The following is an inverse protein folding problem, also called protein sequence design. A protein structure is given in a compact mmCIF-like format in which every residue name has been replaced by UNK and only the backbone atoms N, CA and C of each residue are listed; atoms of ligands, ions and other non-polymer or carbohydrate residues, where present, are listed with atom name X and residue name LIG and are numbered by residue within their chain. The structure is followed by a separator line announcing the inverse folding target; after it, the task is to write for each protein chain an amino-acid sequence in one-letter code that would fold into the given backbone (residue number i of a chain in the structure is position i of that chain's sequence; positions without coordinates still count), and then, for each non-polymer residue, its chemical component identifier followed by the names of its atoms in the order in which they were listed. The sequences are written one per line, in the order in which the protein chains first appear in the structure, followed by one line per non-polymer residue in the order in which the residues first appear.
data_IF_458757229826
#
_entry.id   IF_458757229826
#
_cell.length_a   1.000
_cell.length_b   1.000
_cell.length_c   1.000
_cell.angle_alpha   90.00
_cell.angle_beta   90.00
_cell.angle_gamma   90.00
#
_symmetry.space_group_name_H-M   'P 1'
#
loop_
_entity.id
_entity.type
_entity.pdbx_description
1 polymer ?
#
# COMPACT_ATOMS: atom_id res chain seq x y z
N UNK A 1 6.02 33.04 43.97
CA UNK A 1 6.51 33.00 42.61
C UNK A 1 6.44 31.60 41.97
N UNK A 2 6.80 30.31 42.69
CA UNK A 2 6.96 29.01 42.10
C UNK A 2 5.64 28.66 41.56
N UNK A 3 4.26 28.88 42.74
CA UNK A 3 2.87 28.28 41.48
C UNK A 3 2.57 29.07 40.84
N UNK A 4 2.90 30.08 40.59
CA UNK A 4 2.43 30.85 39.12
C UNK A 4 3.21 30.59 38.09
N UNK A 5 4.54 30.20 38.01
CA UNK A 5 5.37 29.53 37.03
C UNK A 5 4.83 28.39 36.98
N UNK A 6 4.46 27.35 37.70
CA UNK A 6 4.34 26.15 37.38
C UNK A 6 2.91 25.89 37.20
N UNK A 7 1.83 26.95 37.52
CA UNK A 7 0.63 26.74 36.61
C UNK A 7 0.54 27.48 35.39
N UNK A 8 1.26 28.29 34.90
CA UNK A 8 2.02 28.67 33.42
C UNK A 8 2.65 27.62 32.47
N UNK A 9 4.04 26.87 33.07
CA UNK A 9 4.01 25.60 32.27
C UNK A 9 2.90 24.39 32.30
N UNK A 10 1.94 24.00 33.04
CA UNK A 10 0.80 23.06 32.95
C UNK A 10 0.01 23.87 31.92
N UNK A 11 0.10 24.46 31.81
CA UNK A 11 -0.84 25.84 30.83
C UNK A 11 -0.27 25.14 29.45
N UNK A 12 1.49 25.65 29.31
CA UNK A 12 1.88 25.44 28.17
C UNK A 12 1.61 24.19 27.67
N UNK A 13 2.05 23.28 28.56
CA UNK A 13 2.12 21.45 28.01
C UNK A 13 0.70 21.23 27.79
N UNK A 14 -0.70 21.82 28.50
CA UNK A 14 -1.89 21.29 27.79
C UNK A 14 -2.37 22.02 26.21
N UNK A 15 -1.63 23.16 26.10
CA UNK A 15 -1.80 24.02 24.88
C UNK A 15 -1.10 23.22 24.03
N UNK A 16 0.27 22.88 24.33
CA UNK A 16 1.11 22.27 23.16
C UNK A 16 0.63 20.61 23.46
N UNK A 17 0.05 19.65 23.98
CA UNK A 17 -0.63 18.84 23.53
C UNK A 17 -2.03 18.71 23.18
N UNK A 18 -2.72 19.64 22.95
CA UNK A 18 -3.93 19.91 22.25
C UNK A 18 -3.83 20.44 20.85
N UNK A 19 -2.72 20.97 20.10
CA UNK A 19 -2.06 21.72 19.20
C UNK A 19 -1.76 20.23 18.78
N UNK A 20 -1.07 19.70 19.15
CA UNK A 20 0.19 18.14 18.78
C UNK A 20 -1.24 17.57 18.01
N UNK A 21 -2.15 17.22 19.13
CA UNK A 21 -3.36 16.45 18.45
C UNK A 21 -3.92 17.35 17.10
N UNK A 22 -4.32 18.40 17.77
CA UNK A 22 -4.84 18.76 16.00
C UNK A 22 -4.12 18.46 14.82
N UNK A 23 -2.78 19.00 14.82
CA UNK A 23 -2.48 18.74 14.22
C UNK A 23 -2.02 17.42 13.32
N UNK A 24 -2.03 16.67 14.26
CA UNK A 24 -1.89 15.09 13.93
C UNK A 24 -2.90 14.72 13.20
N UNK A 25 -4.50 14.93 13.81
CA UNK A 25 -5.61 14.74 13.28
C UNK A 25 -5.39 15.05 11.79
N UNK A 26 -5.11 16.13 11.81
CA UNK A 26 -5.53 16.77 10.41
C UNK A 26 -4.64 16.11 9.43
N UNK A 27 -3.28 15.59 9.48
CA UNK A 27 -2.04 14.73 8.59
C UNK A 27 -2.72 13.78 8.97
N UNK A 28 -3.35 12.82 9.43
CA UNK A 28 -3.70 11.68 9.26
C UNK A 28 -5.02 11.61 8.99
N UNK A 29 -5.67 12.56 8.32
CA UNK A 29 -7.16 12.65 7.53
C UNK A 29 -6.40 13.15 6.39
N UNK A 30 -5.59 13.64 5.94
CA UNK A 30 -4.75 13.70 4.64
C UNK A 30 -4.18 12.62 3.67
N UNK A 31 -3.58 12.08 5.04
CA UNK A 31 -2.71 10.78 4.42
C UNK A 31 -3.96 10.01 4.18
N UNK A 32 -5.43 9.36 4.58
CA UNK A 32 -6.13 8.32 4.43
C UNK A 32 -7.10 9.16 3.41
N UNK A 33 -7.53 10.36 3.09
CA UNK A 33 -8.51 10.74 2.85
C UNK A 33 -8.12 11.70 1.77
N UNK A 34 -8.56 10.94 0.09
CA UNK A 34 -8.04 11.48 -0.90
C UNK A 34 -9.22 12.63 -1.13
N UNK A 35 -8.90 13.71 -1.90
CA UNK A 35 -10.05 14.24 -2.56
C UNK A 35 -10.75 14.62 -3.66
N UNK A 36 -12.13 14.42 -3.43
CA UNK A 36 -12.52 13.89 -4.92
C UNK A 36 -13.03 14.48 -5.86
N UNK A 37 -12.43 15.46 -6.43
CA UNK A 37 -12.21 16.22 -7.61
C UNK A 37 -10.88 16.56 -8.02
N UNK A 38 -11.01 16.48 -9.64
CA UNK A 38 -9.73 16.93 -10.54
C UNK A 38 -8.69 17.80 -10.34
N UNK A 39 -7.78 16.76 -10.73
CA UNK A 39 -6.25 17.24 -9.72
C UNK A 39 -5.94 18.97 -9.48
N UNK A 40 -6.89 20.12 -9.77
CA UNK A 40 -6.63 21.36 -9.34
C UNK A 40 -6.36 21.82 -8.16
N UNK A 41 -6.49 21.00 -7.30
CA UNK A 41 -6.65 20.85 -5.53
C UNK A 41 -5.31 20.24 -4.88
N UNK A 42 -4.45 19.71 -5.64
CA UNK A 42 -3.03 18.65 -5.60
C UNK A 42 -2.20 19.75 -4.86
N UNK A 43 -1.90 19.88 -3.49
CA UNK A 43 -0.62 20.34 -3.17
C UNK A 43 0.74 20.23 -4.34
N UNK A 44 1.21 21.21 -4.70
CA UNK A 44 2.47 21.02 -5.11
C UNK A 44 3.48 20.57 -4.73
N UNK A 45 4.86 20.31 -5.35
CA UNK A 45 6.00 19.33 -4.74
C UNK A 45 6.15 20.35 -3.76
N UNK A 46 7.25 20.06 -2.61
CA UNK A 46 7.98 21.18 -1.79
C UNK A 46 8.25 21.87 -2.27
N UNK A 47 9.26 21.85 -3.46
CA UNK A 47 10.03 22.39 -4.29
C UNK A 47 9.61 23.90 -4.75
N UNK A 48 8.27 23.58 -5.29
CA UNK A 48 7.32 24.63 -5.89
C UNK A 48 6.56 25.32 -4.96
N UNK A 49 6.70 25.02 -3.49
CA UNK A 49 5.75 26.02 -2.46
C UNK A 49 6.82 27.54 -2.03
N UNK A 50 6.60 28.34 -2.03
CA UNK A 50 6.57 29.65 -1.28
C UNK A 50 6.62 29.22 0.34
N UNK A 51 7.20 29.76 1.02
CA UNK A 51 7.94 29.43 2.42
C UNK A 51 6.18 30.05 3.22
N UNK A 52 5.38 30.63 2.71
CA UNK A 52 4.03 31.03 3.16
C UNK A 52 3.09 30.16 2.82
N UNK A 53 2.92 29.57 1.88
CA UNK A 53 2.42 28.55 1.36
C UNK A 53 2.65 27.05 2.13
N UNK A 54 3.94 26.80 2.66
CA UNK A 54 4.11 25.65 3.53
C UNK A 54 3.70 26.22 4.82
N UNK A 55 3.44 27.25 5.11
CA UNK A 55 2.78 27.19 7.39
C UNK A 55 1.56 26.67 7.25
N UNK A 56 0.56 26.89 6.56
CA UNK A 56 -0.22 26.16 6.55
C UNK A 56 -0.68 24.29 6.17
N UNK A 57 0.35 23.57 5.34
CA UNK A 57 0.35 22.73 5.10
C UNK A 57 1.87 22.02 6.50
N UNK A 58 2.44 22.84 7.14
CA UNK A 58 2.58 22.13 8.69
C UNK A 58 1.57 21.90 9.10
N UNK A 59 0.57 22.80 9.55
CA UNK A 59 -0.29 22.36 10.51
C UNK A 59 -2.08 21.61 9.63
N UNK A 60 -2.17 21.79 8.47
CA UNK A 60 -3.57 21.21 7.91
C UNK A 60 -3.15 19.93 7.14
N UNK A 61 -1.83 19.72 6.88
CA UNK A 61 -1.18 18.52 5.75
C UNK A 61 -1.05 18.77 4.17
N UNK A 62 -0.98 17.63 3.75
CA UNK A 62 -0.58 17.61 1.92
C UNK A 62 -2.64 17.62 1.36
N UNK A 63 -2.66 17.69 0.14
CA UNK A 63 -3.58 17.59 -0.38
C UNK A 63 -2.91 16.76 -1.05
N UNK A 64 -4.33 15.00 -1.15
CA UNK A 64 -3.80 13.78 -2.39
C UNK A 64 -4.95 13.95 -2.80
N UNK A 65 -5.05 14.12 -4.31
CA UNK A 65 -6.25 13.73 -4.62
C UNK A 65 -6.46 12.53 -5.00
N UNK A 66 -7.65 11.87 -5.14
CA UNK A 66 -8.01 10.57 -5.40
C UNK A 66 -7.04 10.19 -6.97
N UNK A 67 -6.73 9.08 -6.90
CA UNK A 67 -5.56 8.75 -7.87
C UNK A 67 -6.54 8.21 -8.99
N UNK A 68 -6.55 8.54 -10.33
CA UNK A 68 -7.53 8.64 -11.49
C UNK A 68 -6.87 8.73 -12.63
N UNK A 69 -7.58 7.28 -13.51
CA UNK A 69 -7.11 7.36 -14.68
C UNK A 69 -7.30 8.44 -15.57
N UNK A 70 -6.68 9.04 -16.69
CA UNK A 70 -7.30 10.07 -17.57
C UNK A 70 -7.44 9.14 -19.24
N UNK A 71 -7.13 8.47 -19.10
CA UNK A 71 -6.89 7.38 -20.28
C UNK A 71 -8.66 6.48 -20.90
N UNK A 72 -8.26 6.12 -21.98
CA UNK A 72 -9.16 4.79 -22.65
C UNK A 72 -8.53 3.65 -22.02
N UNK A 73 -9.28 2.71 -21.31
CA UNK A 73 -9.09 1.43 -21.17
C UNK A 73 -8.47 0.90 -22.34
N UNK A 74 -7.00 -0.23 -22.44
CA UNK A 74 -6.49 -0.29 -23.30
C UNK A 74 -7.22 -1.30 -23.64
N UNK A 75 -7.31 -1.84 -25.10
CA UNK A 75 -8.35 -3.08 -26.00
C UNK A 75 -8.63 -3.98 -25.50
N UNK A 76 -7.37 -4.88 -24.90
CA UNK A 76 -7.49 -6.01 -24.43
C UNK A 76 -8.29 -6.29 -23.28
N UNK A 77 -8.16 -5.16 -22.25
CA UNK A 77 -8.92 -5.09 -21.09
C UNK A 77 -10.44 -5.04 -21.13
N UNK A 78 -11.50 -5.33 -20.27
CA UNK A 78 -12.83 -5.51 -20.03
C UNK A 78 -12.83 -4.78 -18.41
N UNK A 79 -13.79 -3.44 -18.04
CA UNK A 79 -13.98 -2.94 -16.70
C UNK A 79 -15.13 -3.86 -16.52
N UNK A 80 -15.19 -3.96 -15.39
CA UNK A 80 -16.20 -4.74 -14.09
C UNK A 80 -16.18 -3.97 -13.02
N UNK A 81 -17.30 -4.11 -12.21
CA UNK A 81 -17.80 -3.60 -10.98
C UNK A 81 -18.11 -5.12 -9.88
N UNK A 82 -17.15 -5.01 -9.11
CA UNK A 82 -17.39 -6.13 -8.04
C UNK A 82 -17.67 -5.84 -6.77
N UNK A 83 -18.79 -6.43 -5.68
CA UNK A 83 -18.68 -6.04 -4.60
C UNK A 83 -17.89 -6.54 -3.64
N UNK A 84 -17.63 -5.98 -2.71
CA UNK A 84 -16.43 -6.12 -1.42
C UNK A 84 -16.98 -5.18 -0.57
N UNK A 85 -16.48 -4.69 0.50
CA UNK A 85 -16.93 -3.90 1.57
C UNK A 85 -17.20 -2.25 0.90
N UNK A 86 -17.21 -2.27 -0.15
CA UNK A 86 -17.04 -0.88 -1.19
C UNK A 86 -17.39 -1.59 -2.72
N UNK A 87 -18.22 -0.56 -3.44
CA UNK A 87 -18.07 -1.33 -4.78
C UNK A 87 -16.90 -1.22 -5.55
N UNK A 88 -15.96 -2.36 -6.23
CA UNK A 88 -14.81 -1.94 -6.92
C UNK A 88 -14.80 -1.91 -8.52
N UNK A 89 -13.58 -1.72 -8.87
CA UNK A 89 -13.87 -1.64 -10.01
C UNK A 89 -12.06 -2.56 -10.45
N UNK A 90 -12.91 -3.51 -11.44
CA UNK A 90 -11.43 -4.09 -11.78
C UNK A 90 -11.63 -4.06 -13.47
N UNK A 91 -10.20 -4.30 -13.94
CA UNK A 91 -9.84 -4.47 -15.20
C UNK A 91 -9.53 -6.31 -16.13
N UNK A 92 -9.83 -6.56 -16.79
CA UNK A 92 -9.70 -8.21 -16.81
C UNK A 92 -9.61 -8.16 -18.15
N UNK A 93 -8.20 -9.09 -18.81
CA UNK A 93 -7.36 -9.11 -19.72
C UNK A 93 -7.80 -11.10 -19.38
N UNK A 94 -8.41 -11.51 -20.83
CA UNK A 94 -8.51 -13.17 -20.71
C UNK A 94 -7.81 -13.38 -21.72
N UNK A 95 -6.74 -14.27 -21.45
CA UNK A 95 -5.89 -15.26 -22.44
C UNK A 95 -6.55 -16.31 -22.84
N UNK A 96 -6.65 -16.80 -24.00
CA UNK A 96 -7.08 -18.07 -23.97
C UNK A 96 -6.46 -19.35 -24.02
N UNK A 97 -6.74 -20.63 -23.49
CA UNK A 97 -6.34 -21.68 -22.86
C UNK A 97 -5.25 -21.20 -21.62
N UNK A 98 -5.47 -20.01 -21.06
CA UNK A 98 -4.70 -19.38 -20.32
C UNK A 98 -4.21 -20.00 -18.65
N UNK A 99 -3.29 -20.47 -19.03
CA UNK A 99 -2.19 -21.42 -17.61
C UNK A 99 -3.06 -21.30 -15.76
N UNK A 100 -3.78 -19.98 -15.69
CA UNK A 100 -4.35 -19.18 -14.23
C UNK A 100 -4.25 -17.83 -14.26
N UNK A 101 -5.22 -17.10 -13.24
CA UNK A 101 -5.05 -15.59 -12.94
C UNK A 101 -4.05 -15.26 -12.15
N UNK A 102 -3.69 -14.17 -12.42
CA UNK A 102 -2.78 -13.18 -11.56
C UNK A 102 -3.51 -12.19 -11.40
N UNK A 103 -3.94 -11.53 -10.06
CA UNK A 103 -4.27 -10.66 -9.74
C UNK A 103 -3.63 -9.80 -8.91
N UNK A 104 -3.66 -8.10 -9.65
CA UNK A 104 -2.33 -7.54 -9.32
C UNK A 104 -3.23 -6.54 -8.68
N UNK A 105 -2.63 -5.94 -7.57
CA UNK A 105 -2.57 -4.63 -6.37
C UNK A 105 -2.03 -4.15 -6.30
N UNK A 106 -2.47 -2.61 -6.55
CA UNK A 106 -1.40 -1.41 -6.50
C UNK A 106 -1.19 -0.85 -5.64
N UNK A 107 0.44 0.09 -5.71
CA UNK A 107 0.18 1.03 -4.00
C UNK A 107 -0.34 2.07 -3.28
N UNK A 108 0.30 2.49 -2.25
CA UNK A 108 -0.94 3.61 -1.80
C UNK A 108 -0.92 5.02 -2.95
N UNK A 109 -1.56 5.39 -2.80
CA UNK A 109 -1.64 6.95 -3.79
C UNK A 109 -1.85 6.62 -5.31
N UNK A 110 -2.18 5.77 -5.67
CA UNK A 110 -2.04 4.85 -6.68
C UNK A 110 -3.25 4.35 -7.47
N UNK A 111 -3.88 3.68 -8.66
CA UNK A 111 -4.66 2.61 -9.08
C UNK A 111 -4.33 2.06 -10.18
N UNK A 112 -5.06 0.93 -10.70
CA UNK A 112 -4.67 0.14 -11.29
C UNK A 112 -4.45 -0.26 -12.80
N UNK A 113 -3.93 1.13 -13.45
CA UNK A 113 -3.12 1.42 -14.76
C UNK A 113 -2.01 1.74 -14.41
N UNK A 114 -1.66 1.71 -13.02
CA UNK A 114 -0.15 2.21 -12.81
C UNK A 114 0.66 0.38 -13.10
N UNK A 115 -0.10 -1.01 -12.98
CA UNK A 115 0.21 -2.06 -12.79
C UNK A 115 0.09 -2.81 -14.39
N UNK A 116 -0.59 -1.80 -15.53
CA UNK A 116 0.00 -2.07 -16.76
C UNK A 116 1.23 -2.99 -17.60
N UNK A 117 2.14 -2.50 -17.14
CA UNK A 117 3.52 -3.36 -17.55
C UNK A 117 3.73 -4.67 -17.13
N UNK A 118 2.90 -4.81 -15.80
CA UNK A 118 3.44 -5.86 -15.02
C UNK A 118 2.28 -7.23 -15.59
N UNK A 119 1.34 -6.53 -15.92
CA UNK A 119 0.00 -7.48 -16.47
C UNK A 119 0.57 -8.00 -17.93
N UNK A 120 0.88 -6.94 -18.52
CA UNK A 120 1.27 -7.31 -19.92
C UNK A 120 2.26 -8.34 -19.56
N UNK A 121 3.73 -8.74 -18.87
CA UNK A 121 4.17 -9.39 -19.21
C UNK A 121 4.12 -10.74 -18.10
N UNK A 122 2.95 -10.87 -17.56
CA UNK A 122 2.04 -11.95 -17.10
C UNK A 122 1.37 -12.44 -18.18
N UNK A 123 0.55 -11.77 -18.93
CA UNK A 123 -0.07 -11.53 -20.50
C UNK A 123 0.66 -12.41 -21.26
N UNK A 124 2.32 -12.26 -21.60
CA UNK A 124 2.98 -13.10 -22.35
C UNK A 124 3.52 -14.44 -21.73
N UNK A 125 3.56 -14.58 -20.36
CA UNK A 125 3.73 -15.75 -19.95
C UNK A 125 2.41 -16.56 -19.50
N UNK A 126 1.47 -16.42 -20.57
CA UNK A 126 0.21 -16.88 -20.87
C UNK A 126 -0.78 -16.91 -19.72
N UNK A 127 -0.45 -15.66 -18.99
CA UNK A 127 -1.77 -15.65 -17.80
C UNK A 127 -2.85 -15.10 -18.06
N UNK A 128 -3.88 -15.17 -17.46
CA UNK A 128 -5.06 -14.12 -17.46
C UNK A 128 -4.38 -12.66 -16.08
N UNK A 129 -5.09 -11.70 -16.35
CA UNK A 129 -4.53 -10.85 -15.12
C UNK A 129 -5.55 -9.94 -14.96
N UNK A 130 -6.22 -9.61 -13.83
CA UNK A 130 -7.15 -8.70 -13.14
C UNK A 130 -6.59 -7.83 -12.46
N UNK A 131 -6.77 -6.56 -12.94
CA UNK A 131 -5.98 -5.27 -12.03
C UNK A 131 -7.33 -4.99 -11.28
N UNK A 132 -7.05 -4.45 -10.27
CA UNK A 132 -7.70 -3.45 -9.31
C UNK A 132 -8.08 -2.45 -8.86
N UNK A 133 -8.59 -1.74 -9.18
CA UNK A 133 -8.52 -0.79 -8.02
C UNK A 133 -9.26 -0.80 -6.39
N UNK A 134 -8.23 -0.54 -5.68
CA UNK A 134 -8.69 -0.30 -4.20
C UNK A 134 -9.62 0.38 -4.25
N UNK A 135 -10.72 0.36 -2.80
CA UNK A 135 -11.47 1.31 -2.05
C UNK A 135 -10.56 2.57 -2.17
N UNK A 136 -11.65 3.75 -2.62
CA UNK A 136 -11.02 4.90 -2.40
C UNK A 136 -9.98 5.28 -3.62
N UNK A 137 -9.50 4.40 -4.69
CA UNK A 137 -9.02 4.39 -5.52
C UNK A 137 -9.33 4.24 -6.99
N UNK A 138 -8.83 5.34 -7.68
CA UNK A 138 -9.72 5.14 -9.68
C UNK A 138 -10.71 5.19 -9.70
N UNK A 139 -11.93 4.47 -9.87
CA UNK A 139 -13.01 4.26 -10.04
C UNK A 139 -13.77 3.07 -9.38
N UNK A 140 -13.06 2.85 -7.90
CA UNK A 140 -13.82 2.14 -6.81
C UNK A 140 -14.31 3.30 -6.25
N UNK A 141 -15.72 2.46 -5.45
CA UNK A 141 -15.88 3.52 -4.36
C UNK A 141 -15.35 4.20 -3.35
N UNK A 142 -15.94 5.31 -3.22
CA UNK A 142 -15.31 6.12 -1.90
C UNK A 142 -14.03 6.73 -2.01
N UNK A 143 -13.08 7.17 -0.82
CA UNK A 143 -12.12 8.32 -1.24
C UNK A 143 -11.24 8.13 0.21
N UNK A 144 -11.36 6.84 0.68
CA UNK A 144 -10.45 6.43 1.83
C UNK A 144 -9.78 5.35 1.71
N UNK A 145 -8.63 5.07 2.21
CA UNK A 145 -7.42 4.19 2.32
C UNK A 145 -7.08 3.73 3.75
N UNK A 146 -7.13 2.88 4.02
CA UNK A 146 -6.37 2.45 5.47
C UNK A 146 -5.18 1.64 5.83
N UNK A 147 -4.32 2.07 4.15
CA UNK A 147 -3.02 1.69 3.82
C UNK A 147 -2.58 0.34 3.91
N UNK A 148 -4.07 -0.79 3.43
CA UNK A 148 -3.55 -2.42 3.14
C UNK A 148 -4.56 -2.90 4.61
N UNK A 149 -5.34 -2.20 5.93
CA UNK A 149 -5.97 -2.96 6.47
C UNK A 149 -7.30 -3.09 5.59
N UNK A 150 -8.78 -2.19 5.39
CA UNK A 150 -9.53 -2.40 5.28
C UNK A 150 -9.37 -3.19 3.17
N UNK A 151 -8.18 -2.97 2.63
CA UNK A 151 -7.94 -3.16 1.27
C UNK A 151 -8.36 -4.96 1.29
N UNK A 152 -7.51 -5.06 2.25
CA UNK A 152 -7.54 -6.69 2.78
C UNK A 152 -9.17 -7.78 2.00
N UNK A 153 -9.91 -7.08 2.36
CA UNK A 153 -11.32 -7.29 1.88
C UNK A 153 -11.32 -6.72 0.43
N UNK A 154 -10.89 -5.95 -0.20
CA UNK A 154 -10.77 -5.83 -1.88
C UNK A 154 -10.05 -7.02 -1.99
N UNK A 155 -9.50 -7.28 -1.61
CA UNK A 155 -8.13 -8.33 -2.03
C UNK A 155 -8.91 -9.94 -2.04
N UNK A 156 -9.32 -9.51 -0.91
CA UNK A 156 -10.59 -11.37 -0.78
C UNK A 156 -11.60 -11.37 -1.66
N UNK A 157 -12.21 -10.45 -2.28
CA UNK A 157 -13.24 -10.17 -2.96
C UNK A 157 -13.00 -10.61 -4.57
N UNK A 158 -11.76 -10.15 -4.81
CA UNK A 158 -11.08 -10.37 -6.07
C UNK A 158 -10.48 -11.69 -6.27
N UNK A 159 -10.06 -12.41 -5.01
CA UNK A 159 -9.73 -13.69 -5.24
C UNK A 159 -11.39 -14.41 -4.85
N UNK A 160 -11.74 -14.47 -4.34
CA UNK A 160 -13.91 -15.22 -4.50
C UNK A 160 -13.87 -14.82 -6.16
N UNK A 161 -13.92 -13.72 -6.63
CA UNK A 161 -14.36 -13.81 -7.82
C UNK A 161 -13.56 -14.18 -8.86
N UNK A 162 -12.50 -14.25 -8.96
CA UNK A 162 -11.51 -15.02 -9.71
C UNK A 162 -11.86 -16.65 -9.92
N UNK A 163 -11.87 -16.93 -8.27
CA UNK A 163 -11.95 -18.12 -7.65
C UNK A 163 -12.83 -19.30 -8.20
N UNK A 164 -14.06 -18.60 -8.98
CA UNK A 164 -15.52 -18.97 -9.98
C UNK A 164 -14.63 -19.23 -11.08
N UNK A 165 -13.97 -18.89 -11.61
CA UNK A 165 -13.73 -19.76 -12.73
C UNK A 165 -12.02 -20.38 -12.64
N UNK A 166 -11.06 -20.14 -11.74
CA UNK A 166 -10.36 -21.10 -11.88
C UNK A 166 -9.38 -20.73 -10.40
N UNK A 167 -9.02 -22.26 -10.31
CA UNK A 167 -8.18 -22.26 -8.70
C UNK A 167 -6.37 -21.73 -8.78
N UNK A 168 -5.73 -21.48 -10.34
CA UNK A 168 -4.72 -21.54 -10.56
C UNK A 168 -4.64 -19.47 -9.98
N UNK A 169 -4.66 -19.09 -9.17
CA UNK A 169 -4.89 -17.97 -9.03
C UNK A 169 -3.29 -17.75 -8.12
N UNK A 170 -2.65 -16.46 -9.34
CA UNK A 170 -1.41 -15.91 -8.31
C UNK A 170 -1.72 -14.91 -7.85
N UNK A 171 -1.40 -13.89 -6.67
CA UNK A 171 -1.55 -12.60 -5.97
C UNK A 171 -0.50 -12.07 -6.15
N UNK A 172 -0.40 -10.87 -6.76
CA UNK A 172 0.73 -9.86 -7.17
C UNK A 172 0.30 -8.71 -6.43
N UNK A 173 1.32 -7.99 -5.16
CA UNK A 173 1.13 -6.66 -4.48
C UNK A 173 2.20 -6.06 -4.92
N UNK A 174 1.92 -4.78 -4.71
CA UNK A 174 3.27 -3.46 -4.56
C UNK A 174 3.03 -2.53 -3.67
N UNK A 175 3.88 -2.59 -2.67
CA UNK A 175 3.60 -1.76 -1.56
C UNK A 175 2.42 -2.21 -0.77
N UNK A 176 1.71 -1.24 -0.86
CA UNK A 176 0.47 -1.11 -0.12
C UNK A 176 -0.46 -2.59 -0.16
N UNK A 177 -0.73 -2.70 -1.62
CA UNK A 177 -1.14 -3.87 -2.32
C UNK A 177 -0.75 -5.30 -1.87
N UNK A 178 0.69 -5.35 -1.51
CA UNK A 178 1.51 -6.67 -0.78
C UNK A 178 0.87 -6.64 0.13
N UNK A 179 1.02 -5.78 1.35
CA UNK A 179 0.75 -5.72 2.95
C UNK A 179 -0.98 -6.24 2.87
N UNK A 180 -1.83 -5.76 1.88
CA UNK A 180 -2.99 -5.85 1.89
C UNK A 180 -3.05 -7.42 1.40
N UNK A 181 -2.55 -7.45 0.67
CA UNK A 181 -2.39 -9.57 0.41
C UNK A 181 -1.77 -10.16 1.39
N UNK A 182 -0.47 -9.84 2.07
CA UNK A 182 -0.55 -10.64 3.52
C UNK A 182 -1.36 -10.39 4.67
N UNK A 183 -2.14 -9.50 4.58
CA UNK A 183 -3.91 -9.69 6.05
C UNK A 183 -4.77 -10.04 5.40
N UNK A 184 -4.83 -10.12 3.90
CA UNK A 184 -6.53 -10.98 3.30
C UNK A 184 -5.75 -12.11 3.62
N UNK A 185 -4.83 -13.29 3.16
CA UNK A 185 -4.38 -14.42 3.72
C UNK A 185 -4.81 -14.66 4.94
N UNK A 186 -4.08 -14.00 5.94
CA UNK A 186 -4.17 -13.97 7.77
C UNK A 186 -5.46 -13.85 8.21
N UNK A 187 -6.36 -13.36 7.47
CA UNK A 187 -7.71 -12.71 7.84
C UNK A 187 -8.68 -14.00 7.46
N UNK A 188 -8.58 -13.96 6.01
CA UNK A 188 -9.71 -14.62 5.44
C UNK A 188 -9.20 -16.07 5.10
N UNK A 189 -8.46 -16.82 5.41
CA UNK A 189 -7.82 -17.51 5.13
C UNK A 189 -7.77 -17.94 3.60
N UNK A 190 -7.44 -17.13 2.75
CA UNK A 190 -7.47 -17.21 0.73
C UNK A 190 -6.25 -18.16 0.68
N UNK A 191 -6.28 -19.09 -0.18
CA UNK A 191 -5.71 -20.29 -0.62
C UNK A 191 -4.95 -20.00 -1.90
N UNK A 192 -4.40 -18.73 -2.81
CA UNK A 192 -3.50 -18.30 -4.03
C UNK A 192 -2.57 -19.97 -3.78
N UNK A 193 -2.64 -20.22 -5.31
CA UNK A 193 -1.30 -20.79 -5.86
C UNK A 193 0.27 -20.48 -5.11
N UNK A 194 0.36 -19.39 -5.92
CA UNK A 194 1.19 -18.31 -5.37
C UNK A 194 1.53 -16.88 -5.28
N UNK A 195 2.27 -16.47 -3.98
CA UNK A 195 1.87 -15.04 -3.95
C UNK A 195 2.98 -14.34 -4.62
N UNK A 196 3.25 -13.14 -4.55
CA UNK A 196 3.95 -12.23 -5.46
C UNK A 196 4.18 -11.10 -4.22
N UNK A 197 4.69 -10.47 -3.87
CA UNK A 197 4.71 -8.91 -3.01
C UNK A 197 6.26 -8.08 -2.87
N UNK A 198 6.32 -7.36 -3.10
CA UNK A 198 7.07 -6.45 -3.46
C UNK A 198 7.14 -5.23 -2.18
N UNK A 199 8.12 -4.46 -2.18
CA UNK A 199 8.66 -3.99 -0.53
C UNK A 199 7.67 -3.75 0.27
N UNK A 200 7.15 -4.81 0.82
CA UNK A 200 5.72 -4.70 2.06
C UNK A 200 7.27 -4.01 3.39
N UNK A 201 6.00 -3.28 4.07
CA UNK A 201 6.60 -2.83 5.35
C UNK A 201 6.47 -3.54 6.50
N UNK A 202 7.09 -3.42 7.59
CA UNK A 202 6.87 -4.41 8.71
C UNK A 202 5.97 -4.12 9.64
N UNK A 203 5.18 -2.75 10.04
CA UNK A 203 4.75 -2.79 10.88
C UNK A 203 4.09 -1.14 10.48
N UNK A 204 2.64 -0.70 10.75
CA UNK A 204 2.03 0.55 10.43
C UNK A 204 2.90 1.63 11.48
N UNK A 205 3.33 1.38 12.27
CA UNK A 205 3.88 2.41 12.99
C UNK A 205 4.91 2.26 12.38
N UNK A 206 5.64 0.83 12.48
CA UNK A 206 7.51 1.74 11.54
C UNK A 206 7.30 2.70 10.74
N UNK A 207 6.49 1.96 9.66
CA UNK A 207 6.27 2.66 8.56
C UNK A 207 6.00 4.30 8.55
N UNK A 208 5.50 4.75 9.56
CA UNK A 208 5.15 5.91 10.07
C UNK A 208 6.55 6.30 10.86
N UNK A 209 6.75 5.97 11.57
CA UNK A 209 8.71 6.28 11.96
C UNK A 209 9.29 6.26 10.33
N UNK A 210 9.84 5.72 9.76
CA UNK A 210 10.87 5.88 8.72
C UNK A 210 10.03 6.95 8.34
N UNK A 211 9.17 7.23 8.00
CA UNK A 211 8.85 8.55 7.23
C UNK A 211 8.91 9.58 7.97
N UNK A 212 9.01 9.89 9.51
CA UNK A 212 9.58 11.32 10.33
C UNK A 212 11.02 10.73 9.91
N UNK A 213 12.20 10.31 10.00
CA UNK A 213 13.21 9.87 9.85
C UNK A 213 13.44 9.98 8.78
N UNK A 214 12.82 9.78 7.50
CA UNK A 214 13.23 10.56 5.80
C UNK A 214 12.87 11.86 6.07
N UNK A 215 11.80 12.84 6.55
CA UNK A 215 12.00 13.95 6.77
C UNK A 215 12.78 14.58 7.83
N UNK A 216 13.63 14.12 8.40
CA UNK A 216 14.53 14.89 9.28
C UNK A 216 13.66 15.04 10.53
N UNK A 217 12.37 14.42 11.01
CA UNK A 217 11.61 15.21 11.41
C UNK A 217 11.57 14.14 13.32
N UNK A 218 12.12 14.65 14.17
CA UNK A 218 11.58 13.87 15.94
C UNK A 218 10.44 12.75 15.12
N UNK A 219 10.73 11.31 15.42
CA UNK A 219 9.55 10.17 15.71
C UNK A 219 8.35 10.33 17.16
N UNK A 220 9.06 10.52 17.95
CA UNK A 220 7.93 10.49 19.28
C UNK A 220 8.00 11.81 19.99
N UNK A 221 6.89 12.32 19.81
CA UNK A 221 5.56 11.54 20.03
C UNK A 221 4.90 11.93 18.21
N UNK A 222 5.06 12.33 17.22
CA UNK A 222 4.25 12.66 16.28
C UNK A 222 4.23 11.11 15.60
N UNK A 223 4.61 10.29 15.52
CA UNK A 223 4.81 9.26 14.58
C UNK A 223 3.50 8.25 15.16
N UNK A 224 3.89 8.33 16.63
CA UNK A 224 2.61 6.99 17.80
C UNK A 224 1.20 8.32 17.15
N UNK A 225 1.41 9.43 17.65
CA UNK A 225 0.21 10.11 17.53
C UNK A 225 -0.44 10.27 15.83
N UNK A 226 0.26 10.19 15.06
CA UNK A 226 -0.01 9.97 13.61
C UNK A 226 -0.64 8.51 13.06
N UNK A 227 0.31 7.48 14.17
CA UNK A 227 -0.66 6.26 13.72
C UNK A 227 -1.71 5.75 14.64
N UNK A 228 -1.97 6.48 16.05
CA UNK A 228 -3.32 6.88 16.63
C UNK A 228 -4.29 7.22 16.35
N UNK A 229 -4.46 8.70 15.57
CA UNK A 229 -5.00 9.26 15.39
C UNK A 229 -5.15 8.84 13.76
N UNK A 230 -4.55 8.09 12.56
CA UNK A 230 -4.95 7.46 11.78
C UNK A 230 -5.75 6.42 11.77
N UNK A 231 -5.59 5.40 12.63
CA UNK A 231 -6.41 4.43 13.00
C UNK A 231 -7.57 4.92 13.51
N UNK A 232 -7.62 5.70 14.19
CA UNK A 232 -9.17 6.40 15.07
C UNK A 232 -9.52 6.94 13.71
N UNK A 233 -9.21 7.58 13.01
CA UNK A 233 -10.44 8.46 12.06
C UNK A 233 -10.97 7.35 10.94
N UNK A 234 -10.40 6.55 11.06
CA UNK A 234 -10.69 5.22 10.39
C UNK A 234 -11.61 4.29 10.83
N UNK A 235 -11.16 4.07 11.76
CA UNK A 235 -12.25 3.14 12.79
C UNK A 235 -11.49 1.85 12.81
N UNK A 236 -10.25 1.94 12.70
CA UNK A 236 -9.90 0.56 13.01
C UNK A 236 -7.96 0.78 14.13
N UNK A 237 -8.10 -0.36 14.53
CA UNK A 237 -6.47 -0.23 15.64
C UNK A 237 -5.23 -0.07 14.97
N UNK A 238 -4.73 0.92 14.29
CA UNK A 238 -3.67 0.94 13.37
C UNK A 238 -2.54 0.09 13.78
N UNK A 239 -1.85 -0.19 15.02
CA UNK A 239 -1.23 -0.52 16.03
C UNK A 239 -0.93 -2.06 15.62
N UNK A 240 -2.49 -2.60 15.40
CA UNK A 240 -2.50 -3.91 14.72
C UNK A 240 -2.08 -4.43 13.20
N UNK A 241 -1.90 -3.53 12.44
CA UNK A 241 -1.88 -3.44 11.10
C UNK A 241 -0.14 -4.08 10.98
N UNK A 242 -0.07 -5.11 11.43
CA UNK A 242 2.01 -5.82 11.64
C UNK A 242 2.01 -6.97 10.41
N UNK A 243 2.34 -6.48 9.18
CA UNK A 243 2.62 -7.63 8.37
C UNK A 243 3.74 -9.07 8.98
N UNK A 244 4.51 -8.21 9.33
CA UNK A 244 5.32 -9.48 10.04
C UNK A 244 5.11 -10.41 10.64
N UNK A 245 3.21 -9.81 11.31
CA UNK A 245 2.61 -11.09 12.06
C UNK A 245 1.88 -11.91 10.98
N UNK A 246 1.12 -11.19 10.00
CA UNK A 246 0.63 -11.77 8.69
C UNK A 246 1.18 -12.76 7.90
N UNK A 247 2.37 -12.67 8.11
CA UNK A 247 3.27 -13.32 7.13
C UNK A 247 3.73 -14.70 7.93
N UNK A 248 3.62 -15.03 9.19
CA UNK A 248 3.46 -16.53 10.13
C UNK A 248 2.02 -17.28 9.35
N UNK A 249 1.39 -16.72 8.69
CA UNK A 249 -0.16 -17.57 8.16
C UNK A 249 0.12 -17.71 6.71
N UNK A 250 1.40 -16.90 5.68
CA UNK A 250 1.16 -17.51 4.54
C UNK A 250 2.01 -19.23 4.34
N UNK A 251 1.51 -19.76 3.81
CA UNK A 251 1.84 -20.93 3.48
C UNK A 251 2.31 -21.23 2.15
N UNK A 252 1.64 -20.45 0.88
CA UNK A 252 1.86 -20.78 -0.36
C UNK A 252 2.90 -20.29 -0.52
N UNK A 253 3.47 -21.06 -1.73
CA UNK A 253 4.71 -20.66 -2.33
C UNK A 253 4.81 -19.02 -2.75
N UNK A 254 5.83 -18.27 -2.34
CA UNK A 254 6.03 -16.99 -2.25
C UNK A 254 7.27 -16.29 -2.95
N UNK A 255 7.40 -15.36 -3.51
CA UNK A 255 8.51 -14.37 -3.82
C UNK A 255 8.26 -13.32 -3.10
N UNK A 256 9.13 -13.06 -2.49
CA UNK A 256 9.52 -11.63 -1.58
C UNK A 256 10.54 -10.82 -2.60
N UNK A 257 10.52 -9.28 -2.74
CA UNK A 257 11.17 -8.86 -3.97
C UNK A 257 11.60 -6.99 -3.07
N UNK A 258 12.37 -6.30 -3.02
CA UNK A 258 12.76 -5.33 -2.33
C UNK A 258 14.25 -4.74 -2.71
N UNK A 259 14.46 -3.38 -2.58
CA UNK A 259 15.23 -2.50 -3.03
C UNK A 259 16.04 -2.20 -1.70
N UNK A 260 17.32 -2.52 -2.07
CA UNK A 260 18.42 -3.12 -0.99
C UNK A 260 18.94 -1.12 -0.16
N UNK A 261 18.64 0.05 -1.28
CA UNK A 261 18.49 1.35 -0.50
C UNK A 261 17.17 2.05 -0.81
N UNK A 262 15.95 0.87 -0.23
CA UNK A 262 14.91 1.45 0.14
C UNK A 262 14.89 2.40 1.54
N UNK A 263 14.46 3.11 1.56
CA UNK A 263 14.45 4.12 2.68
C UNK A 263 13.15 4.42 3.37
N UNK A 264 12.13 3.98 2.82
CA UNK A 264 10.77 3.91 3.06
C UNK A 264 10.27 3.05 4.27
N UNK A 265 10.51 1.50 3.73
CA UNK A 265 11.27 -0.12 3.91
C UNK A 265 12.67 -0.15 4.43
N UNK A 266 12.78 -0.10 5.67
CA UNK A 266 14.68 -0.57 5.52
C UNK A 266 14.68 -2.01 5.48
N UNK A 267 15.78 -2.64 5.52
CA UNK A 267 15.97 -4.02 5.38
C UNK A 267 15.36 -5.21 6.32
N UNK A 268 15.99 -4.32 7.73
CA UNK A 268 15.45 -5.21 8.48
C UNK A 268 14.00 -5.52 8.77
N UNK A 269 13.48 -4.70 8.28
CA UNK A 269 11.75 -5.21 8.52
C UNK A 269 11.43 -6.34 6.90
N UNK A 270 12.00 -6.19 5.96
CA UNK A 270 11.99 -7.17 4.75
C UNK A 270 12.42 -8.46 5.18
N UNK A 271 13.10 -8.42 5.97
CA UNK A 271 14.01 -9.43 6.52
C UNK A 271 13.83 -10.45 7.80
N UNK A 272 12.79 -9.39 8.25
CA UNK A 272 11.83 -9.92 9.61
C UNK A 272 10.88 -10.46 9.24
N UNK A 273 9.65 -9.60 7.82
CA UNK A 273 9.01 -10.54 7.12
C UNK A 273 9.56 -11.48 6.60
N UNK A 274 10.41 -11.78 5.43
CA UNK A 274 11.10 -13.22 5.24
C UNK A 274 11.32 -14.14 6.02
N UNK A 275 11.63 -14.23 7.27
CA UNK A 275 11.99 -14.80 8.34
C UNK A 275 10.73 -15.00 8.62
N UNK A 276 9.82 -14.42 9.32
CA UNK A 276 8.35 -15.08 9.79
C UNK A 276 7.58 -15.66 8.73
N UNK A 277 7.86 -15.64 7.43
CA UNK A 277 6.82 -16.52 6.13
C UNK A 277 7.39 -17.89 6.41
N UNK A 278 5.94 -18.70 6.94
CA UNK A 278 5.45 -20.16 7.12
C UNK A 278 6.02 -21.12 6.10
N UNK A 279 5.86 -20.14 4.59
CA UNK A 279 6.49 -21.33 3.76
C UNK A 279 7.52 -21.85 3.55
N UNK A 280 7.44 -23.27 3.23
CA UNK A 280 9.17 -23.43 2.62
C UNK A 280 9.61 -23.30 1.55
N UNK A 281 8.77 -23.06 0.55
CA UNK A 281 8.92 -22.41 -0.69
C UNK A 281 9.04 -21.13 -0.60
N UNK A 282 9.90 -20.74 -0.21
CA UNK A 282 9.72 -18.81 0.14
C UNK A 282 11.46 -18.38 -0.84
N UNK A 283 10.92 -17.64 -1.40
CA UNK A 283 12.45 -16.88 -2.20
C UNK A 283 12.37 -15.33 -2.44
N UNK A 284 13.21 -14.93 -1.80
CA UNK A 284 13.85 -13.99 -1.39
C UNK A 284 15.11 -12.39 -3.05
N UNK A 285 14.26 -11.91 -3.08
CA UNK A 285 14.88 -10.91 -4.53
C UNK A 285 15.47 -9.70 -3.93
N UNK A 286 16.88 -9.57 -3.99
CA UNK A 286 16.74 -8.00 -3.64
C UNK A 286 17.69 -7.32 -4.77
N UNK A 287 16.87 -6.16 -5.58
CA UNK A 287 17.52 -5.43 -6.02
C UNK A 287 18.42 -4.11 -5.65
N UNK A 288 20.27 -4.88 -5.75
CA UNK A 288 20.94 -3.98 -5.13
C UNK A 288 20.99 -2.30 -5.13
N UNK A 289 20.55 -2.06 -6.09
CA UNK A 289 20.63 -0.41 -6.78
C UNK A 289 19.06 0.39 -6.49
N UNK A 290 18.01 -0.49 -5.90
CA UNK A 290 16.94 -0.51 -5.89
C UNK A 290 16.48 0.56 -5.02
N UNK A 291 15.81 1.64 -4.93
CA UNK A 291 14.90 2.49 -3.60
C UNK A 291 13.55 1.79 -3.39
N UNK A 292 12.78 2.26 -2.55
CA UNK A 292 11.11 2.32 -3.21
C UNK A 292 10.71 3.10 -4.53
N UNK A 293 10.84 2.08 -5.55
CA UNK A 293 10.11 2.56 -6.70
C UNK A 293 9.70 1.34 -7.42
N UNK A 294 9.61 1.25 -8.73
CA UNK A 294 8.78 0.23 -9.84
C UNK A 294 9.89 -0.41 -9.85
N UNK A 295 10.03 -1.58 -9.34
CA UNK A 295 11.67 -2.37 -10.02
C UNK A 295 11.65 -2.58 -11.75
N UNK A 296 10.45 -3.08 -12.44
CA UNK A 296 10.28 -3.39 -13.49
C UNK A 296 10.45 -2.18 -14.57
N UNK A 297 10.16 -0.90 -13.77
CA UNK A 297 11.02 0.05 -14.89
C UNK A 297 12.04 -0.12 -15.07
N UNK A 298 12.81 -0.08 -14.32
CA UNK A 298 14.71 0.26 -14.32
C UNK A 298 15.25 -1.11 -14.26
N UNK A 299 14.97 -2.29 -13.64
CA UNK A 299 15.52 -3.47 -13.47
C UNK A 299 14.65 -4.50 -14.28
N UNK A 300 13.86 -4.22 -15.14
CA UNK A 300 13.71 -5.47 -16.31
C UNK A 300 13.95 -6.69 -16.14
N UNK A 301 15.16 -6.74 -16.87
CA UNK A 301 15.37 -8.15 -17.10
C UNK A 301 15.67 -8.77 -15.81
N UNK A 302 16.34 -8.42 -14.42
CA UNK A 302 16.21 -9.34 -13.58
C UNK A 302 15.09 -9.28 -12.70
N UNK A 303 14.28 -8.27 -12.68
CA UNK A 303 12.46 -8.55 -12.17
C UNK A 303 11.36 -9.72 -13.28
N UNK A 304 11.84 -9.55 -14.68
CA UNK A 304 11.09 -11.24 -15.62
C UNK A 304 11.89 -11.75 -15.11
N UNK A 305 13.24 -12.35 -15.11
CA UNK A 305 13.53 -13.55 -14.10
C UNK A 305 13.31 -13.86 -13.39
N UNK A 306 12.88 -13.21 -12.30
CA UNK A 306 12.52 -13.23 -11.15
C UNK A 306 11.51 -14.05 -11.31
N UNK A 307 10.63 -13.33 -12.01
CA UNK A 307 8.57 -13.66 -12.16
C UNK A 307 8.55 -14.80 -12.99
N UNK A 308 9.39 -14.98 -14.03
CA UNK A 308 9.28 -16.14 -15.33
C UNK A 308 9.97 -17.25 -14.44
N UNK A 309 10.95 -17.11 -13.39
CA UNK A 309 11.56 -18.20 -12.71
C UNK A 309 10.58 -18.54 -11.54
N UNK A 310 10.04 -17.87 -11.18
CA UNK A 310 8.85 -17.95 -9.46
C UNK A 310 7.55 -18.85 -10.48
N UNK A 311 6.87 -18.10 -11.31
CA UNK A 311 5.56 -18.69 -12.10
C UNK A 311 5.78 -20.29 -12.98
N UNK A 312 6.87 -20.50 -13.31
CA UNK A 312 7.31 -21.37 -14.28
C UNK A 312 7.41 -22.50 -13.09
N UNK A 313 7.97 -22.47 -12.22
CA UNK A 313 8.31 -23.54 -11.47
C UNK A 313 7.63 -23.75 -10.19
#
# INVERSE_FOLDING_TARGET
MIKRILKYLIYSLLVSFVLLNVITIFHAYKFTHFLQKDDSNRTKSPAELSILEKIPLLFFGVNNPKPNFKGEIPANYSSKKINSNVELEIWENIIPNSKGTVLLFHGYSSEKSSLLKNAAYFNELGYSTVLTDFMGCGNSEGNTTTIGFYEAENVKAVYNYAHLKTENIILYGNSMGAVSIMKAISDFDIQPKKVIIECPFGTMYQTVENRFENMNVPTFPMAYMLTFWGGVINGFWAFDHNPEEYAKNISQPILLMYGAKDKNVKTFETENIFKNIKSKDKKLKIFKSAGHENYLNRFCDEWEESISNFVTN
#
